data_IF_053527887591
#
_entry.id   IF_053527887591
#
_cell.length_a   1.000
_cell.length_b   1.000
_cell.length_c   1.000
_cell.angle_alpha   90.00
_cell.angle_beta   90.00
_cell.angle_gamma   90.00
#
_symmetry.space_group_name_H-M   'P 1'
#
loop_
_entity.id
_entity.type
_entity.pdbx_description
1 polymer ?
#
# COMPACT_ATOMS: atom_id res chain seq x y z
N UNK A 1 18.94 3.42 6.60
CA UNK A 1 17.89 2.26 6.80
C UNK A 1 18.32 1.41 5.47
N UNK A 2 18.23 -0.09 6.28
CA UNK A 2 18.10 -1.63 4.96
C UNK A 2 17.25 -1.17 4.56
N UNK A 3 16.53 -0.69 3.15
CA UNK A 3 15.94 -1.12 2.63
C UNK A 3 15.58 -2.60 2.49
N UNK A 4 15.10 -3.52 2.93
CA UNK A 4 14.44 -4.75 3.39
C UNK A 4 13.66 -5.16 1.85
N UNK A 5 14.16 -6.25 1.35
CA UNK A 5 13.94 -6.85 -0.29
C UNK A 5 12.02 -6.78 -0.49
N UNK A 6 12.12 -5.31 -1.07
CA UNK A 6 10.91 -5.40 -2.22
C UNK A 6 10.48 -6.59 -2.93
N UNK A 7 11.46 -7.24 -3.60
CA UNK A 7 11.08 -8.02 -3.86
C UNK A 7 10.27 -9.28 -2.98
N UNK A 8 10.00 -9.14 -2.54
CA UNK A 8 9.05 -10.35 -1.79
C UNK A 8 7.81 -9.94 -1.65
N UNK A 9 7.60 -8.52 -1.20
CA UNK A 9 6.14 -7.90 -1.50
C UNK A 9 5.39 -7.45 -3.20
N UNK A 10 6.54 -7.04 -4.00
CA UNK A 10 6.13 -7.25 -5.39
C UNK A 10 5.83 -8.74 -5.80
N UNK A 11 5.72 -9.42 -4.86
CA UNK A 11 5.28 -10.75 -5.97
C UNK A 11 3.87 -11.52 -5.26
N UNK A 12 3.96 -10.80 -3.80
CA UNK A 12 1.98 -10.48 -3.71
C UNK A 12 1.22 -9.89 -4.16
N UNK A 13 1.62 -8.97 -5.20
CA UNK A 13 1.02 -7.95 -6.00
C UNK A 13 -0.20 -8.89 -6.51
N UNK A 14 -0.39 -9.82 -7.55
CA UNK A 14 -1.21 -10.50 -8.10
C UNK A 14 -2.44 -11.03 -7.16
N UNK A 15 -2.00 -11.76 -5.64
CA UNK A 15 -2.88 -12.37 -4.72
C UNK A 15 -3.20 -10.73 -3.90
N UNK A 16 -2.79 -9.67 -3.94
CA UNK A 16 -3.33 -8.93 -3.17
C UNK A 16 -4.57 -8.06 -4.22
N UNK A 17 -4.21 -7.94 -4.91
CA UNK A 17 -5.22 -7.29 -6.35
C UNK A 17 -6.22 -8.10 -6.64
N UNK A 18 -5.96 -9.51 -6.46
CA UNK A 18 -7.21 -9.96 -6.40
C UNK A 18 -8.23 -10.05 -5.64
N UNK A 19 -7.46 -10.07 -4.14
CA UNK A 19 -8.17 -10.30 -3.04
C UNK A 19 -9.07 -8.49 -2.80
N UNK A 20 -8.11 -7.22 -3.08
CA UNK A 20 -8.80 -6.12 -2.36
C UNK A 20 -8.89 -5.25 -3.69
N UNK A 21 -8.95 -5.89 -5.21
CA UNK A 21 -9.26 -4.71 -5.73
C UNK A 21 -7.92 -3.93 -6.57
N UNK A 22 -8.37 -2.90 -7.03
CA UNK A 22 -7.13 -2.19 -7.81
C UNK A 22 -7.62 -0.72 -7.75
N UNK A 23 -8.25 -0.30 -6.58
CA UNK A 23 -8.70 0.94 -5.82
C UNK A 23 -7.41 1.57 -4.54
N UNK A 24 -7.11 2.48 -4.47
CA UNK A 24 -6.18 2.98 -3.53
C UNK A 24 -7.04 2.86 -2.67
N UNK A 25 -6.50 2.25 -1.34
CA UNK A 25 -7.06 2.43 -0.07
C UNK A 25 -7.05 3.64 0.80
N UNK A 26 -6.72 4.00 0.81
CA UNK A 26 -6.37 5.41 0.93
C UNK A 26 -7.13 6.61 0.77
N UNK A 27 -7.07 6.37 -0.69
CA UNK A 27 -7.91 7.76 -0.98
C UNK A 27 -9.10 7.46 -2.01
N UNK A 28 -9.46 5.95 -1.56
CA UNK A 28 -10.46 5.31 -2.53
C UNK A 28 -10.95 5.65 -4.12
N UNK A 29 -9.45 6.23 -5.08
CA UNK A 29 -9.69 6.27 -6.05
C UNK A 29 -8.86 5.25 -7.32
N UNK A 30 -9.10 4.72 -8.13
CA UNK A 30 -8.85 4.17 -8.52
C UNK A 30 -7.12 4.18 -9.57
N UNK A 31 -6.23 3.18 -9.08
CA UNK A 31 -4.83 3.05 -9.46
C UNK A 31 -4.93 3.14 -10.78
N UNK A 32 -3.30 3.95 -11.54
CA UNK A 32 -2.74 3.59 -12.74
C UNK A 32 -2.12 2.75 -13.00
N UNK A 33 -2.99 2.04 -13.86
CA UNK A 33 -1.68 0.69 -14.26
C UNK A 33 -1.04 1.06 -15.70
N UNK A 34 0.38 0.36 -16.42
CA UNK A 34 0.84 0.80 -17.49
C UNK A 34 1.56 2.38 -17.43
N UNK A 35 1.88 3.00 -16.56
CA UNK A 35 2.72 3.70 -15.69
C UNK A 35 4.03 3.54 -15.57
N UNK A 36 4.87 4.45 -15.48
CA UNK A 36 6.22 4.43 -15.03
C UNK A 36 5.71 4.06 -13.05
N UNK A 37 7.06 3.23 -12.63
CA UNK A 37 6.49 3.41 -10.94
C UNK A 37 7.21 4.22 -10.20
N UNK A 38 7.62 5.51 -10.72
CA UNK A 38 7.93 7.00 -9.96
C UNK A 38 6.34 7.72 -10.42
N UNK A 39 5.77 7.35 -11.12
CA UNK A 39 4.68 8.02 -10.88
C UNK A 39 3.59 8.11 -10.01
N UNK A 40 3.15 9.31 -9.31
CA UNK A 40 2.05 9.57 -8.36
C UNK A 40 1.00 8.56 -8.11
N UNK A 41 0.11 8.00 -9.01
CA UNK A 41 -1.07 7.29 -9.38
C UNK A 41 -0.21 6.09 -9.09
N UNK A 42 1.00 5.81 -9.38
CA UNK A 42 0.93 4.33 -9.95
C UNK A 42 1.04 3.58 -8.37
N UNK A 43 0.70 2.02 -9.07
CA UNK A 43 0.22 0.99 -8.10
C UNK A 43 1.49 0.55 -7.01
N UNK A 44 1.24 1.05 -6.03
CA UNK A 44 2.29 0.26 -4.66
C UNK A 44 1.98 -0.53 -3.79
N UNK A 45 2.25 -1.14 -3.37
CA UNK A 45 1.41 -2.08 -1.93
C UNK A 45 1.86 -1.80 -0.37
N UNK A 46 1.16 -1.48 0.53
CA UNK A 46 1.53 -0.42 1.26
C UNK A 46 0.97 -1.19 2.59
N UNK A 47 1.88 -1.74 3.74
CA UNK A 47 1.60 -2.17 4.94
C UNK A 47 0.80 -1.33 5.83
N UNK A 48 -0.55 -2.25 6.53
CA UNK A 48 -1.68 -1.83 7.13
C UNK A 48 -0.55 -1.59 8.64
N UNK A 49 -0.09 -2.23 8.83
CA UNK A 49 0.75 -2.33 10.29
C UNK A 49 2.48 -1.91 9.70
N UNK A 50 3.32 -0.71 9.52
CA UNK A 50 4.41 -0.82 9.18
C UNK A 50 5.40 -1.45 10.02
N UNK A 51 6.19 -2.05 8.95
CA UNK A 51 6.96 -3.05 9.26
C UNK A 51 7.97 -2.37 10.65
N UNK A 52 8.07 -0.95 11.05
CA UNK A 52 8.96 -0.64 12.02
C UNK A 52 8.31 -0.64 12.81
N UNK A 53 6.94 -1.31 13.48
CA UNK A 53 6.08 -1.92 14.03
C UNK A 53 5.32 -3.10 14.58
N UNK A 54 6.42 -4.05 13.32
CA UNK A 54 6.45 -5.35 13.43
C UNK A 54 4.94 -5.70 12.57
N UNK A 55 5.06 -5.04 11.49
CA UNK A 55 3.76 -5.52 10.52
C UNK A 55 4.86 -6.82 9.29
N UNK A 56 4.35 -7.30 9.09
CA UNK A 56 4.66 -8.50 8.30
C UNK A 56 4.30 -8.39 6.89
N UNK A 57 5.30 -9.42 5.92
CA UNK A 57 4.92 -9.39 4.58
C UNK A 57 4.08 -10.45 4.07
N UNK A 58 2.62 -10.20 4.63
CA UNK A 58 1.32 -11.05 4.45
C UNK A 58 0.74 -10.11 3.49
N UNK A 59 -0.57 -10.51 2.60
CA UNK A 59 -1.68 -10.34 2.07
C UNK A 59 -2.43 -9.82 2.75
N UNK A 60 -2.97 -10.31 3.88
CA UNK A 60 -3.59 -9.81 5.07
C UNK A 60 -2.97 -8.35 5.65
N UNK A 61 -1.67 -7.70 5.53
CA UNK A 61 -1.17 -6.59 5.92
C UNK A 61 -0.63 -6.11 5.03
N UNK A 62 -1.27 -6.26 3.45
CA UNK A 62 -1.02 -5.39 1.97
C UNK A 62 -2.21 -5.14 1.84
N UNK A 63 -1.95 -3.74 1.84
CA UNK A 63 -3.25 -3.16 0.68
C UNK A 63 -2.42 -2.23 -0.74
N UNK A 64 -3.44 -2.46 -1.74
CA UNK A 64 -3.06 -1.50 -2.93
C UNK A 64 -3.21 -0.25 -3.04
N UNK A 65 -2.29 0.37 -3.11
CA UNK A 65 -2.03 1.95 -2.35
C UNK A 65 -1.15 2.90 -3.50
N UNK A 66 -1.60 4.27 -4.43
CA UNK A 66 -0.96 4.86 -5.00
C UNK A 66 0.35 5.69 -4.57
N UNK A 67 1.45 5.59 -5.31
CA UNK A 67 2.74 5.94 -4.64
C UNK A 67 2.53 6.86 -3.76
N UNK A 68 2.83 8.24 -4.34
CA UNK A 68 1.82 9.58 -3.31
C UNK A 68 0.96 9.35 -2.25
N UNK A 69 0.38 8.51 -2.13
CA UNK A 69 -0.72 8.49 -1.00
C UNK A 69 0.24 7.57 0.00
N UNK A 70 0.69 6.29 -0.89
CA UNK A 70 1.90 5.85 0.60
C UNK A 70 3.22 6.51 1.07
N UNK A 71 3.58 7.08 -0.10
CA UNK A 71 4.79 8.12 0.54
C UNK A 71 4.15 9.18 1.68
N UNK A 72 2.84 9.40 1.25
CA UNK A 72 2.51 10.96 2.36
C UNK A 72 2.30 9.90 3.25
N UNK A 73 1.38 8.83 3.69
CA UNK A 73 1.64 7.84 4.79
C UNK A 73 2.63 7.53 5.50
N UNK A 74 3.58 7.14 4.73
CA UNK A 74 4.35 6.89 5.56
C UNK A 74 5.09 5.60 6.49
N UNK A 75 5.39 5.93 7.98
CA UNK A 75 5.16 5.03 8.82
C UNK A 75 4.08 4.99 9.90
N UNK A 76 3.30 5.98 9.69
CA UNK A 76 1.71 5.93 10.34
C UNK A 76 0.96 4.77 10.35
N UNK A 77 0.47 4.61 11.79
CA UNK A 77 0.09 3.39 11.44
C UNK A 77 -1.83 3.23 11.71
N UNK A 78 -2.84 2.57 11.37
CA UNK A 78 -3.91 2.66 10.83
C UNK A 78 -4.64 3.50 11.40
N UNK A 79 -4.22 3.88 12.89
CA UNK A 79 -4.65 4.72 13.76
C UNK A 79 -5.42 6.25 13.61
N UNK A 80 -4.47 6.91 12.64
CA UNK A 80 -4.53 7.84 11.72
C UNK A 80 -5.93 7.94 10.37
N UNK A 81 -6.07 6.73 10.11
CA UNK A 81 -6.83 6.86 8.71
C UNK A 81 -7.90 6.00 9.09
N UNK A 82 -8.38 5.50 9.99
CA UNK A 82 -10.21 5.02 10.35
C UNK A 82 -11.01 5.95 10.93
N UNK A 83 -10.29 7.27 10.79
CA UNK A 83 -10.97 8.28 11.22
C UNK A 83 -11.56 9.18 9.80
N UNK A 84 -10.90 8.81 8.75
CA UNK A 84 -11.46 9.45 7.28
C UNK A 84 -12.58 7.97 6.23
N UNK A 85 -12.23 7.20 6.77
CA UNK A 85 -13.61 6.11 6.48
C UNK A 85 -14.79 6.34 7.39
N UNK A 86 -14.78 6.74 8.73
CA UNK A 86 -16.31 7.08 8.74
C UNK A 86 -16.81 8.10 8.08
N UNK A 87 -17.61 8.19 7.60
CA UNK A 87 -18.92 8.62 7.54
C UNK A 87 -19.73 8.81 8.32
#
# INVERSE_FOLDING_TARGET
MRRRSAKKVKRLRPVVLERYGRTCYLCTRPILYGTDSVHPLALTLDHLLPVSMGGRDVVDNLRPAHRACNEDKGERAPTWWERQQAG
#
